data_IF_583946248952
#
_entry.id   IF_583946248952
#
_cell.length_a   1.000
_cell.length_b   1.000
_cell.length_c   1.000
_cell.angle_alpha   90.00
_cell.angle_beta   90.00
_cell.angle_gamma   90.00
#
_symmetry.space_group_name_H-M   'P 1'
#
loop_
_entity.id
_entity.type
_entity.pdbx_description
1 polymer ?
#
# COMPACT_ATOMS: atom_id res chain seq x y z
N UNK A 1 -4.33 17.49 4.14
CA UNK A 1 -3.81 17.20 2.83
C UNK A 1 -4.17 17.79 1.68
N UNK A 2 -3.27 18.65 0.81
CA UNK A 2 -3.88 19.78 -0.19
C UNK A 2 -4.54 18.43 -1.57
N UNK A 3 -5.79 19.22 -2.12
CA UNK A 3 -5.83 17.90 -3.35
C UNK A 3 -4.82 18.30 -4.77
N UNK A 4 -4.95 17.61 -5.52
CA UNK A 4 -4.02 17.63 -6.54
C UNK A 4 -3.90 19.20 -7.17
N UNK A 5 -5.04 19.97 -7.44
CA UNK A 5 -4.77 21.82 -7.98
C UNK A 5 -4.67 22.70 -6.54
N UNK A 6 -4.12 22.10 -5.51
CA UNK A 6 -3.99 23.00 -4.48
C UNK A 6 -2.60 23.16 -4.31
N UNK A 7 -2.00 21.79 -4.80
CA UNK A 7 0.01 21.43 -4.54
C UNK A 7 0.14 22.34 -5.31
N UNK A 8 1.12 22.99 -5.02
CA UNK A 8 2.87 23.54 -5.98
C UNK A 8 2.67 22.09 -6.67
N UNK A 9 3.94 22.48 -8.27
CA UNK A 9 4.24 22.01 -9.03
C UNK A 9 5.51 21.11 -8.16
N UNK A 10 6.29 21.40 -7.22
CA UNK A 10 7.41 20.65 -6.32
C UNK A 10 6.81 19.49 -5.65
N UNK A 11 5.46 19.56 -5.13
CA UNK A 11 4.94 18.55 -4.70
C UNK A 11 4.51 17.09 -5.44
N UNK A 12 4.77 16.15 -5.05
CA UNK A 12 4.09 14.83 -5.95
C UNK A 12 2.82 14.30 -5.75
N UNK A 13 2.34 14.45 -4.51
CA UNK A 13 0.96 14.19 -4.12
C UNK A 13 -0.02 14.68 -5.32
N UNK A 14 -0.71 13.50 -5.81
CA UNK A 14 -1.30 13.85 -7.10
C UNK A 14 -3.12 13.38 -6.38
N UNK A 15 -3.54 12.95 -5.01
CA UNK A 15 -4.49 12.71 -4.26
C UNK A 15 -5.08 13.68 -4.54
N UNK A 16 -6.89 13.29 -5.14
CA UNK A 16 -7.74 13.70 -5.07
C UNK A 16 -9.38 13.18 -4.29
N UNK A 17 -10.07 14.07 -3.21
CA UNK A 17 -11.13 13.70 -2.80
C UNK A 17 -12.13 13.00 -3.86
N UNK A 18 -12.83 11.90 -3.56
CA UNK A 18 -13.51 11.36 -4.52
C UNK A 18 -13.26 10.21 -5.64
N UNK A 19 -11.64 10.12 -5.74
CA UNK A 19 -11.48 9.31 -6.66
C UNK A 19 -11.64 8.59 -6.92
N UNK A 20 -11.79 7.67 -7.85
CA UNK A 20 -11.91 6.16 -7.80
C UNK A 20 -10.58 5.31 -8.50
N UNK A 21 -10.97 4.29 -8.41
CA UNK A 21 -9.76 3.53 -9.85
C UNK A 21 -9.93 3.97 -11.26
N UNK A 22 -11.19 4.35 -11.81
CA UNK A 22 -10.92 4.87 -12.84
C UNK A 22 -10.22 6.27 -13.35
N UNK A 23 -10.08 7.02 -11.90
CA UNK A 23 -8.92 8.12 -12.37
C UNK A 23 -7.95 8.13 -12.11
N UNK A 24 -7.13 6.84 -11.95
CA UNK A 24 -5.69 6.55 -11.46
C UNK A 24 -4.90 6.59 -12.56
N UNK A 25 -5.08 6.30 -14.31
CA UNK A 25 -4.41 6.61 -15.31
C UNK A 25 -3.83 8.21 -15.64
N UNK A 26 -5.31 8.98 -14.84
CA UNK A 26 -5.08 10.24 -15.17
C UNK A 26 -4.09 10.51 -14.19
N UNK A 27 -3.78 10.20 -12.47
CA UNK A 27 -2.93 10.47 -11.80
C UNK A 27 -1.52 9.92 -12.10
N UNK A 28 -1.94 8.86 -12.58
CA UNK A 28 -0.56 8.38 -12.62
C UNK A 28 0.29 9.07 -13.58
N UNK A 29 -0.46 10.00 -15.19
CA UNK A 29 0.32 10.77 -15.93
C UNK A 29 0.42 12.20 -15.24
N UNK A 30 -0.55 12.72 -14.03
CA UNK A 30 0.08 14.07 -13.65
C UNK A 30 0.86 13.36 -12.69
N UNK A 31 1.53 12.80 -12.11
CA UNK A 31 2.75 12.18 -11.39
C UNK A 31 4.00 12.22 -12.01
N UNK A 32 4.04 11.46 -13.39
CA UNK A 32 5.15 11.49 -13.95
C UNK A 32 5.59 12.82 -14.53
N UNK A 33 4.37 13.63 -14.52
CA UNK A 33 4.77 15.36 -15.46
C UNK A 33 5.14 15.87 -14.37
N UNK A 34 4.77 15.68 -13.15
CA UNK A 34 5.19 16.78 -11.74
C UNK A 34 6.50 16.17 -11.67
N UNK A 35 7.23 14.75 -11.65
CA UNK A 35 8.11 14.04 -11.05
C UNK A 35 9.37 14.43 -12.56
N UNK A 36 8.97 14.81 -13.85
CA UNK A 36 9.59 15.18 -14.83
C UNK A 36 10.32 16.26 -14.44
N UNK A 37 9.02 17.18 -14.15
CA UNK A 37 9.35 18.63 -13.64
C UNK A 37 10.35 19.55 -12.38
N UNK A 38 10.39 17.96 -12.17
CA UNK A 38 11.39 17.88 -10.39
C UNK A 38 12.04 18.34 -10.95
N UNK A 39 13.38 19.63 -10.04
CA UNK A 39 14.84 19.93 -10.73
C UNK A 39 15.86 19.29 -9.34
N UNK A 40 15.12 19.16 -8.15
CA UNK A 40 15.68 18.85 -6.95
C UNK A 40 16.18 17.16 -7.10
N UNK A 41 15.35 16.66 -7.61
CA UNK A 41 16.17 15.47 -7.87
C UNK A 41 15.86 14.57 -8.99
N UNK A 42 16.99 13.67 -9.24
CA UNK A 42 17.01 12.99 -10.81
C UNK A 42 16.41 11.42 -10.17
N UNK A 43 15.37 11.93 -10.65
CA UNK A 43 14.12 10.88 -10.53
C UNK A 43 14.70 9.58 -11.62
N UNK A 44 15.61 9.74 -12.71
CA UNK A 44 16.45 8.69 -13.57
C UNK A 44 17.10 7.61 -12.81
N UNK A 45 17.76 8.26 -11.98
CA UNK A 45 18.88 7.29 -11.29
C UNK A 45 18.73 6.81 -9.80
N UNK A 46 17.90 7.92 -9.52
CA UNK A 46 17.34 7.85 -7.82
C UNK A 46 16.15 6.30 -7.81
N UNK A 47 15.77 5.96 -6.72
CA UNK A 47 14.84 4.89 -6.24
C UNK A 47 13.42 6.00 -5.99
N UNK A 48 12.88 6.08 -6.51
CA UNK A 48 11.14 6.37 -6.45
C UNK A 48 10.09 5.51 -5.75
N UNK A 49 9.55 5.41 -4.67
CA UNK A 49 8.80 4.69 -4.07
C UNK A 49 7.30 5.74 -4.38
N UNK A 50 5.92 4.74 -4.75
CA UNK A 50 4.86 5.04 -5.41
C UNK A 50 3.85 4.59 -4.47
N UNK A 51 3.37 5.38 -3.63
CA UNK A 51 2.43 4.47 -2.22
C UNK A 51 0.90 5.43 -2.95
N UNK A 52 0.31 3.95 -3.92
CA UNK A 52 -0.90 4.56 -4.57
C UNK A 52 -1.75 3.82 -2.94
N UNK A 53 -2.69 4.89 -2.62
CA UNK A 53 -4.08 4.37 -1.76
C UNK A 53 -5.48 4.54 -2.92
N UNK A 54 -6.24 3.53 -2.89
CA UNK A 54 -7.22 3.60 -3.81
C UNK A 54 -8.43 2.64 -3.07
N UNK A 55 -9.57 2.86 -3.91
CA UNK A 55 -11.11 1.90 -3.46
C UNK A 55 -11.92 2.03 -1.75
N UNK A 56 -11.30 2.83 -1.48
CA UNK A 56 -12.44 3.09 0.32
C UNK A 56 -14.06 3.88 -0.76
N UNK A 57 -13.46 4.96 -1.84
CA UNK A 57 -14.51 5.77 -2.06
C UNK A 57 -15.63 4.47 -3.14
N UNK A 58 -14.59 3.65 -3.90
CA UNK A 58 -15.43 3.08 -4.24
C UNK A 58 -16.36 1.74 -3.78
N UNK A 59 -15.74 0.99 -2.75
CA UNK A 59 -17.05 0.41 -1.57
C UNK A 59 -17.10 1.25 -0.89
N UNK A 60 -17.34 2.61 -0.31
CA UNK A 60 -18.39 3.26 0.23
C UNK A 60 -19.18 4.01 -0.66
N UNK A 61 -19.29 4.22 -1.74
CA UNK A 61 -20.17 5.01 -2.53
C UNK A 61 -20.86 4.18 -3.40
N UNK A 62 -20.04 3.22 -3.90
CA UNK A 62 -20.81 2.34 -5.39
C UNK A 62 -21.21 0.71 -4.59
N UNK A 63 -20.17 0.48 -3.61
CA UNK A 63 -20.01 -0.92 -3.51
C UNK A 63 -19.74 -1.99 -4.68
N UNK A 64 -19.05 -1.24 -5.59
CA UNK A 64 -18.44 -1.86 -6.42
C UNK A 64 -16.92 -2.53 -6.23
N UNK A 65 -16.49 -3.81 -7.52
CA UNK A 65 -15.12 -3.90 -7.64
C UNK A 65 -14.79 -2.83 -8.19
N UNK A 66 -13.03 -2.91 -8.04
CA UNK A 66 -12.33 -1.75 -8.81
C UNK A 66 -12.21 -2.07 -10.38
N UNK A 67 -11.81 -0.72 -11.22
CA UNK A 67 -11.81 -0.85 -12.95
C UNK A 67 -10.31 -1.41 -13.01
N UNK A 68 -10.10 -2.86 -12.80
CA UNK A 68 -8.67 -3.82 -13.30
C UNK A 68 -8.31 -2.96 -14.37
N UNK A 69 -8.91 -2.63 -15.30
CA UNK A 69 -8.42 -2.16 -16.81
C UNK A 69 -7.67 -0.71 -16.21
N UNK A 70 -7.83 0.14 -15.59
CA UNK A 70 -7.73 1.58 -15.64
C UNK A 70 -6.88 1.28 -14.36
N UNK A 71 -6.32 0.14 -13.72
CA UNK A 71 -5.79 -0.44 -12.81
C UNK A 71 -3.85 -0.60 -13.61
N UNK A 72 -4.85 -1.33 -14.14
CA UNK A 72 -3.29 -1.94 -15.20
C UNK A 72 -3.18 -0.76 -15.70
N UNK A 73 -3.72 -0.11 -16.63
CA UNK A 73 -3.21 1.19 -17.40
C UNK A 73 -2.12 2.35 -16.82
N UNK A 74 -2.99 2.81 -15.31
CA UNK A 74 -1.65 3.29 -14.48
C UNK A 74 -0.63 2.95 -13.96
N UNK A 75 -0.60 1.82 -14.10
CA UNK A 75 0.41 0.67 -13.57
C UNK A 75 1.85 0.66 -14.92
N UNK A 76 1.46 0.48 -16.04
CA UNK A 76 1.84 0.57 -17.32
C UNK A 76 2.76 1.63 -17.78
N UNK A 77 1.84 2.79 -17.25
CA UNK A 77 2.09 4.31 -17.53
C UNK A 77 3.35 4.63 -16.22
N UNK A 78 2.93 4.05 -15.00
CA UNK A 78 4.30 4.34 -14.09
C UNK A 78 5.66 3.30 -14.41
N UNK A 79 5.50 1.99 -14.78
CA UNK A 79 6.41 1.42 -15.06
C UNK A 79 7.31 2.19 -16.35
N UNK A 80 6.73 2.58 -17.48
CA UNK A 80 7.49 3.07 -18.92
C UNK A 80 7.76 4.30 -18.18
N UNK A 81 7.67 5.02 -17.39
CA UNK A 81 7.93 6.41 -17.33
C UNK A 81 8.93 6.43 -15.68
N UNK A 82 8.84 5.79 -14.42
CA UNK A 82 9.48 5.96 -13.62
C UNK A 82 10.84 4.66 -13.86
N UNK A 83 12.08 4.73 -14.14
CA UNK A 83 12.84 3.62 -14.19
C UNK A 83 13.37 3.05 -13.23
N UNK A 84 13.57 3.69 -12.20
CA UNK A 84 13.97 2.85 -10.81
C UNK A 84 12.73 3.11 -9.75
N UNK A 85 11.59 2.47 -10.14
CA UNK A 85 9.89 2.75 -9.11
C UNK A 85 9.81 1.46 -8.43
N UNK A 86 9.42 1.96 -7.33
CA UNK A 86 8.40 0.64 -5.91
C UNK A 86 7.45 1.17 -5.73
N UNK A 87 6.42 0.80 -6.33
CA UNK A 87 4.83 1.29 -6.31
C UNK A 87 4.08 -0.01 -5.16
N UNK A 88 3.68 0.64 -4.06
CA UNK A 88 2.95 0.13 -2.87
C UNK A 88 1.88 0.27 -3.13
N UNK A 89 0.65 -0.36 -4.03
CA UNK A 89 -0.49 -0.39 -4.20
C UNK A 89 -1.44 -0.70 -2.61
N UNK A 90 -2.17 0.17 -2.35
CA UNK A 90 -2.92 -0.36 -1.16
C UNK A 90 -4.27 -0.14 -1.20
N UNK A 91 -5.09 -1.46 -1.02
CA UNK A 91 -7.14 -1.33 -1.30
C UNK A 91 -7.70 -0.91 -0.53
N UNK A 92 -8.93 -0.70 0.09
CA UNK A 92 -9.92 -0.71 0.47
C UNK A 92 -9.31 -0.66 2.06
N UNK A 93 -9.83 0.56 2.95
CA UNK A 93 -9.39 0.20 4.56
C UNK A 93 -10.41 -0.85 4.78
N UNK A 94 -9.67 -1.37 5.45
CA UNK A 94 -10.39 -3.00 6.72
C UNK A 94 -10.24 -1.98 8.44
N UNK A 95 -11.17 -1.43 8.49
CA UNK A 95 -10.64 -1.59 10.43
C UNK A 95 -12.24 -2.07 11.00
N UNK A 96 -11.17 -3.09 12.19
CA UNK A 96 -12.17 -3.79 12.49
C UNK A 96 -11.71 -4.17 14.24
N UNK A 97 -12.39 -5.01 15.36
CA UNK A 97 -12.08 -5.10 16.57
C UNK A 97 -11.11 -6.53 16.33
N UNK A 98 -10.08 -6.47 17.12
CA UNK A 98 -9.83 -7.74 17.70
C UNK A 98 -10.09 -9.22 17.45
N UNK A 99 -11.20 -8.93 18.37
CA UNK A 99 -11.88 -10.30 18.49
C UNK A 99 -13.35 -10.48 17.32
N UNK A 100 -13.28 -9.50 16.63
CA UNK A 100 -14.32 -9.51 15.20
C UNK A 100 -13.89 -9.07 14.00
N UNK A 101 -12.30 -10.06 13.58
CA UNK A 101 -11.59 -9.36 12.23
C UNK A 101 -12.44 -9.33 10.97
N UNK A 102 -13.81 -9.99 10.77
CA UNK A 102 -14.40 -9.74 9.55
C UNK A 102 -15.45 -9.10 9.67
N UNK A 103 -15.49 -8.18 11.13
CA UNK A 103 -16.60 -6.85 10.79
C UNK A 103 -15.64 -5.25 10.51
N UNK A 104 -15.59 -5.59 9.35
CA UNK A 104 -15.09 -3.98 8.81
C UNK A 104 -16.37 -2.54 9.17
N UNK A 105 -15.75 -1.98 10.31
CA UNK A 105 -16.64 -0.75 10.30
C UNK A 105 -16.73 0.39 8.96
N UNK A 106 -15.64 -0.11 8.03
CA UNK A 106 -16.54 1.14 6.67
C UNK A 106 -17.89 0.28 6.58
N UNK A 107 -18.36 -0.47 6.64
CA UNK A 107 -19.60 -0.91 6.32
C UNK A 107 -20.91 -0.05 6.97
N UNK A 108 -21.04 0.28 8.03
CA UNK A 108 -21.59 0.93 8.98
C UNK A 108 -21.43 2.70 8.51
N UNK A 109 -20.82 3.10 8.20
CA UNK A 109 -20.27 4.10 7.55
C UNK A 109 -20.52 4.95 6.08
N UNK A 110 -20.73 3.50 5.19
CA UNK A 110 -20.87 3.74 3.83
C UNK A 110 -22.36 3.62 3.72
N UNK A 111 -22.51 4.77 2.51
CA UNK A 111 -24.24 4.80 2.27
C UNK A 111 -24.59 3.71 1.66
N UNK A 112 -23.81 3.21 0.72
CA UNK A 112 -24.48 1.51 -0.07
C UNK A 112 -24.01 0.33 0.55
N UNK A 113 -23.32 0.63 1.82
CA UNK A 113 -23.09 -0.95 3.16
C UNK A 113 -23.90 -1.08 3.99
N UNK A 114 -24.08 0.07 4.30
CA UNK A 114 -25.28 0.57 5.84
C UNK A 114 -26.18 -0.56 6.29
N UNK A 115 -27.24 -0.61 5.54
CA UNK A 115 -28.01 -1.81 5.29
C UNK A 115 -28.17 -3.34 4.83
N UNK A 116 -26.78 -3.21 4.10
CA UNK A 116 -26.61 -4.38 3.19
C UNK A 116 -26.79 -5.64 4.22
N UNK A 117 -26.49 -7.21 3.69
CA UNK A 117 -25.52 -8.22 4.53
C UNK A 117 -24.17 -8.02 4.71
N UNK A 118 -23.67 -8.69 5.37
CA UNK A 118 -22.44 -8.93 5.54
C UNK A 118 -21.48 -9.45 4.81
N UNK A 119 -22.17 -10.64 3.52
CA UNK A 119 -22.31 -11.49 2.53
C UNK A 119 -21.22 -10.16 1.56
N UNK A 120 -22.22 -9.59 1.52
CA UNK A 120 -21.66 -8.62 0.48
C UNK A 120 -20.39 -7.42 0.59
N UNK A 121 -20.08 -7.50 1.77
CA UNK A 121 -18.47 -6.69 1.86
C UNK A 121 -17.60 -8.14 1.99
N UNK A 122 -17.78 -9.31 2.01
CA UNK A 122 -17.17 -9.99 1.71
C UNK A 122 -17.26 -10.91 0.34
N UNK A 123 -18.02 -10.29 -0.35
CA UNK A 123 -18.04 -10.93 -2.11
C UNK A 123 -17.09 -9.61 -2.27
N UNK A 124 -17.10 -8.07 -1.81
CA UNK A 124 -16.70 -7.22 -2.48
C UNK A 124 -15.11 -7.56 -1.78
N UNK A 125 -14.98 -7.98 -0.99
CA UNK A 125 -13.35 -7.83 -0.66
C UNK A 125 -12.31 -8.97 -1.37
N UNK A 126 -13.31 -9.96 -1.28
CA UNK A 126 -12.90 -10.98 -2.50
C UNK A 126 -12.75 -10.43 -3.95
N UNK A 127 -13.75 -10.04 -4.36
CA UNK A 127 -13.31 -8.75 -5.85
C UNK A 127 -11.97 -7.94 -5.45
N UNK A 128 -11.89 -7.35 -4.84
CA UNK A 128 -10.58 -6.79 -4.70
C UNK A 128 -9.55 -7.24 -4.40
N UNK A 129 -9.37 -8.52 -3.99
CA UNK A 129 -8.15 -9.00 -3.98
C UNK A 129 -7.83 -10.05 -4.89
N UNK A 130 -9.08 -10.22 -6.02
CA UNK A 130 -8.39 -11.04 -7.14
C UNK A 130 -8.18 -10.04 -8.13
N UNK A 131 -8.75 -8.50 -7.88
CA UNK A 131 -8.15 -7.81 -8.76
C UNK A 131 -6.56 -7.60 -8.69
N UNK A 132 -6.43 -7.57 -7.41
CA UNK A 132 -5.22 -7.01 -6.93
C UNK A 132 -3.73 -8.40 -7.13
N UNK A 133 -4.77 -9.37 -7.42
CA UNK A 133 -3.53 -10.86 -7.49
C UNK A 133 -3.39 -10.67 -9.20
N UNK A 134 -4.34 -10.45 -10.31
CA UNK A 134 -4.27 -9.92 -11.12
C UNK A 134 -3.22 -9.14 -11.80
N UNK A 135 -3.47 -7.50 -11.07
CA UNK A 135 -2.63 -6.70 -11.38
C UNK A 135 -1.32 -7.50 -10.95
N UNK A 136 -1.12 -7.31 -9.65
CA UNK A 136 0.35 -8.31 -9.17
C UNK A 136 1.06 -8.86 -10.33
N UNK A 137 0.42 -10.05 -10.68
CA UNK A 137 0.65 -11.04 -11.70
C UNK A 137 1.14 -10.28 -13.07
N UNK A 138 0.19 -9.84 -13.67
CA UNK A 138 0.42 -8.76 -14.94
C UNK A 138 1.67 -8.44 -14.98
N UNK A 139 1.96 -7.44 -13.86
CA UNK A 139 3.54 -6.76 -13.51
C UNK A 139 5.01 -7.60 -13.45
N UNK A 140 4.74 -8.64 -12.79
CA UNK A 140 5.30 -9.86 -12.61
C UNK A 140 5.84 -10.85 -13.69
N UNK A 141 4.45 -11.39 -14.51
CA UNK A 141 4.71 -12.00 -15.89
C UNK A 141 5.33 -10.89 -17.32
N UNK A 142 5.38 -9.35 -17.19
CA UNK A 142 5.27 -8.64 -18.41
C UNK A 142 6.96 -8.84 -18.61
N UNK A 143 7.13 -9.21 -20.01
CA UNK A 143 7.94 -9.41 -20.43
C UNK A 143 9.07 -7.94 -20.98
N UNK A 144 8.48 -7.03 -20.45
CA UNK A 144 8.98 -5.62 -20.38
C UNK A 144 9.48 -5.08 -18.63
N UNK A 145 9.54 -5.48 -17.98
CA UNK A 145 9.70 -5.01 -16.73
C UNK A 145 11.45 -5.14 -16.55
N UNK A 146 11.48 -4.30 -16.30
CA UNK A 146 12.59 -3.29 -16.29
C UNK A 146 13.14 -4.26 -14.65
N UNK A 147 14.05 -4.37 -14.25
CA UNK A 147 14.52 -5.17 -13.10
C UNK A 147 14.85 -4.24 -11.58
N UNK A 148 14.44 -3.10 -12.24
CA UNK A 148 14.55 -1.83 -11.41
C UNK A 148 13.19 -1.31 -11.49
N UNK A 149 12.11 -2.12 -11.53
CA UNK A 149 10.78 -1.60 -11.48
C UNK A 149 9.88 -3.10 -10.67
N UNK A 150 9.00 -2.35 -9.51
CA UNK A 150 8.36 -3.43 -8.53
C UNK A 150 7.38 -2.55 -8.52
N UNK A 151 6.25 -4.10 -7.87
CA UNK A 151 5.14 -3.28 -7.29
C UNK A 151 4.85 -4.40 -6.29
N UNK A 152 3.96 -3.76 -5.06
CA UNK A 152 3.36 -4.95 -4.09
C UNK A 152 1.84 -4.20 -3.89
N UNK A 153 1.16 -5.11 -4.40
CA UNK A 153 -0.52 -5.21 -4.31
C UNK A 153 -0.60 -5.71 -3.43
N UNK A 154 -1.59 -5.04 -2.10
CA UNK A 154 -2.08 -5.37 -1.16
C UNK A 154 -3.42 -5.04 -1.44
N UNK A 155 -4.20 -6.20 -0.99
CA UNK A 155 -5.82 -5.56 -1.45
C UNK A 155 -6.87 -4.75 -0.54
N UNK A 156 -6.33 -4.75 0.90
CA UNK A 156 -6.92 -4.36 2.03
C UNK A 156 -5.39 -3.35 3.45
N UNK A 157 -6.29 -2.82 3.77
CA UNK A 157 -5.12 -1.94 4.42
C UNK A 157 -5.86 -2.35 5.88
N UNK A 158 -5.59 -3.42 6.37
CA UNK A 158 -6.45 -3.77 7.82
C UNK A 158 -5.68 -3.16 9.12
N UNK A 159 -6.67 -2.49 9.45
CA UNK A 159 -6.25 -1.92 10.97
C UNK A 159 -6.58 -2.57 12.06
N UNK A 160 -6.39 -3.16 13.10
CA UNK A 160 -7.24 -3.57 14.17
C UNK A 160 -6.82 -3.00 15.59
N UNK A 161 -7.72 -2.56 16.30
CA UNK A 161 -7.43 -1.69 17.13
C UNK A 161 -8.68 -2.33 18.59
N UNK A 162 -8.45 -1.66 19.89
CA UNK A 162 -9.83 -1.97 20.79
C UNK A 162 -10.49 -1.01 21.10
N UNK A 163 -9.96 0.24 19.98
CA UNK A 163 -10.80 1.41 20.12
C UNK A 163 -11.09 1.98 18.88
N UNK A 164 -11.72 0.85 17.68
CA UNK A 164 -11.98 1.28 16.39
C UNK A 164 -12.19 2.25 16.06
N UNK A 165 -13.61 3.06 16.24
CA UNK A 165 -14.01 4.16 16.32
C UNK A 165 -13.53 4.96 16.35
N UNK A 166 -12.73 4.98 17.36
CA UNK A 166 -12.24 6.81 17.23
C UNK A 166 -10.71 6.63 16.37
N UNK A 167 -10.68 6.00 15.12
CA UNK A 167 -9.52 6.08 14.30
C UNK A 167 -10.77 6.94 13.06
N UNK A 168 -11.72 6.76 13.19
CA UNK A 168 -12.40 7.82 11.85
C UNK A 168 -12.94 9.11 12.51
N UNK A 169 -13.37 9.55 11.27
CA UNK A 169 -13.87 11.00 11.59
C UNK A 169 -15.22 10.53 12.00
N UNK A 170 -16.01 11.67 12.85
CA UNK A 170 -17.28 11.06 13.34
C UNK A 170 -18.32 11.10 11.72
N UNK A 171 -18.83 9.91 11.90
CA UNK A 171 -19.92 9.62 10.41
C UNK A 171 -19.29 10.22 9.49
N UNK A 172 -17.90 9.79 9.26
CA UNK A 172 -17.67 9.92 7.73
C UNK A 172 -16.07 8.96 7.77
N UNK A 173 -16.73 8.20 6.29
CA UNK A 173 -15.92 6.70 5.96
C UNK A 173 -14.42 7.07 5.74
N UNK A 174 -13.95 8.09 6.71
CA UNK A 174 -12.20 8.73 6.55
C UNK A 174 -11.75 8.35 7.48
N UNK A 175 -10.70 8.28 7.86
CA UNK A 175 -9.94 7.83 8.71
C UNK A 175 -9.25 9.31 9.39
N UNK A 176 -9.11 9.41 10.62
CA UNK A 176 -8.65 10.83 10.96
C UNK A 176 -6.93 10.67 11.57
N UNK A 177 -6.81 12.08 11.90
CA UNK A 177 -5.05 11.68 12.35
C UNK A 177 -4.66 10.35 12.74
N UNK A 178 -5.27 9.83 14.01
CA UNK A 178 -4.90 8.59 14.57
C UNK A 178 -5.23 7.12 13.73
N UNK A 179 -6.16 7.63 13.23
CA UNK A 179 -6.37 6.19 12.48
C UNK A 179 -5.15 6.08 10.96
N UNK A 180 -4.95 7.46 10.38
CA UNK A 180 -4.08 7.39 9.69
C UNK A 180 -2.63 6.78 10.70
N UNK A 181 -2.16 7.59 11.32
CA UNK A 181 -0.93 6.95 12.41
C UNK A 181 -0.88 5.63 12.37
N UNK A 182 -1.84 4.89 12.73
CA UNK A 182 -1.68 3.40 12.58
C UNK A 182 -1.84 2.59 11.30
N UNK A 183 -2.70 3.33 10.08
CA UNK A 183 -2.17 2.53 8.77
C UNK A 183 -1.14 2.87 8.18
N UNK A 184 -0.46 3.59 8.82
CA UNK A 184 1.01 4.39 8.46
C UNK A 184 2.07 2.96 9.65
N UNK A 185 2.28 2.88 10.66
CA UNK A 185 2.91 2.48 11.06
C UNK A 185 2.68 0.52 10.63
N UNK A 186 1.26 0.40 10.60
CA UNK A 186 0.72 -1.05 10.06
C UNK A 186 1.42 -1.06 8.27
N UNK A 187 1.37 -0.28 7.54
CA UNK A 187 2.04 -0.14 6.27
C UNK A 187 3.55 -0.43 6.34
N UNK A 188 4.48 0.09 7.39
CA UNK A 188 5.95 0.11 7.97
C UNK A 188 6.05 -1.08 7.77
N UNK A 189 5.51 -1.76 8.97
CA UNK A 189 5.72 -3.29 9.91
C UNK A 189 5.18 -4.09 8.33
N UNK A 190 4.44 -3.85 8.11
CA UNK A 190 4.05 -5.05 6.83
C UNK A 190 4.95 -5.17 5.70
N UNK A 191 5.95 -3.80 5.09
CA UNK A 191 6.83 -3.56 4.57
C UNK A 191 7.68 -3.96 4.98
N UNK A 192 7.95 -4.18 5.98
CA UNK A 192 9.09 -5.00 6.46
C UNK A 192 9.40 -6.31 6.80
N UNK A 193 8.24 -6.61 7.43
CA UNK A 193 8.11 -7.94 7.58
C UNK A 193 7.30 -9.00 6.55
N UNK A 194 7.19 -8.66 5.75
CA UNK A 194 6.47 -8.85 4.40
C UNK A 194 5.23 -9.95 4.61
N UNK A 195 4.78 -10.95 4.24
CA UNK A 195 3.15 -11.18 4.47
C UNK A 195 2.96 -11.41 5.89
N UNK A 196 4.63 -12.49 6.12
CA UNK A 196 3.97 -12.86 7.57
C UNK A 196 3.99 -11.58 8.85
N UNK A 197 3.77 -10.93 8.81
CA UNK A 197 2.77 -9.64 9.79
C UNK A 197 1.73 -10.17 10.42
N UNK A 198 2.18 -10.85 11.29
CA UNK A 198 0.37 -11.28 11.97
C UNK A 198 0.05 -10.15 12.87
N UNK A 199 -1.35 -9.81 11.95
CA UNK A 199 -2.36 -8.90 12.56
C UNK A 199 -3.27 -8.94 13.79
N UNK A 200 -3.44 -10.24 13.95
CA UNK A 200 -3.92 -11.10 15.04
C UNK A 200 -3.67 -11.13 16.66
N UNK A 201 -2.19 -10.60 16.43
CA UNK A 201 -1.11 -10.26 17.60
C UNK A 201 -1.09 -8.80 17.29
N UNK A 202 -1.21 -7.98 16.44
CA UNK A 202 -0.92 -7.07 16.56
C UNK A 202 -1.68 -5.78 16.98
N UNK A 203 -1.49 -5.40 18.45
CA UNK A 203 -2.14 -4.40 18.47
C UNK A 203 -1.21 -3.02 18.40
N UNK A 204 -1.84 -2.27 17.17
CA UNK A 204 -1.11 -1.38 16.05
C UNK A 204 -0.62 -0.03 17.37
N UNK A 205 -1.54 0.17 18.50
CA UNK A 205 -1.27 1.32 19.09
C UNK A 205 0.14 1.44 20.34
N UNK A 206 0.71 -0.26 20.31
CA UNK A 206 1.40 -0.57 21.34
C UNK A 206 2.74 -0.89 20.23
N UNK A 207 2.20 -1.77 19.40
CA UNK A 207 3.62 -2.16 18.40
C UNK A 207 4.84 -1.52 18.33
N UNK A 208 5.98 -2.31 18.51
CA UNK A 208 7.43 -1.14 17.64
C UNK A 208 7.19 -1.00 16.48
N UNK A 209 7.77 -0.24 15.73
CA UNK A 209 8.45 -0.23 14.39
C UNK A 209 9.41 -1.13 14.50
N UNK A 210 9.40 -1.84 13.18
CA UNK A 210 10.07 -3.01 12.96
C UNK A 210 11.58 -2.33 12.32
N UNK A 211 12.65 -2.87 12.83
CA UNK A 211 13.39 -2.33 11.91
C UNK A 211 13.99 -3.37 10.80
N UNK A 212 14.34 -2.96 9.74
CA UNK A 212 15.17 -4.03 8.71
C UNK A 212 16.27 -5.45 9.63
N UNK A 213 15.80 -6.62 8.63
CA UNK A 213 17.04 -7.64 9.06
C UNK A 213 18.49 -7.21 8.85
N UNK A 214 19.23 -7.54 9.26
CA UNK A 214 20.17 -7.76 8.42
C UNK A 214 20.36 -8.61 7.17
N UNK A 215 19.81 -9.61 7.61
CA UNK A 215 19.34 -10.62 6.12
C UNK A 215 18.76 -10.06 5.09
N UNK A 216 17.66 -9.27 5.26
CA UNK A 216 17.26 -8.30 4.26
C UNK A 216 16.79 -6.85 4.67
N UNK A 217 17.50 -6.42 4.51
CA UNK A 217 17.52 -4.77 4.42
C UNK A 217 16.94 -4.10 3.48
N UNK A 218 15.74 -4.84 2.99
CA UNK A 218 15.10 -4.68 2.07
C UNK A 218 13.51 -4.16 2.44
N UNK A 219 12.60 -3.35 1.39
CA UNK A 219 11.15 -4.10 1.43
C UNK A 219 10.99 -5.35 0.65
N UNK A 220 10.05 -5.88 1.25
CA UNK A 220 9.51 -7.13 1.31
C UNK A 220 8.83 -7.11 -0.40
N UNK A 221 8.69 -7.81 -1.01
CA UNK A 221 7.91 -7.62 -1.98
C UNK A 221 8.09 -9.37 -3.55
N UNK A 222 7.21 -9.43 -4.51
CA UNK A 222 7.37 -10.75 -4.76
C UNK A 222 8.53 -11.20 -5.19
N UNK A 223 9.34 -10.20 -5.52
CA UNK A 223 10.79 -10.08 -6.16
C UNK A 223 11.92 -10.72 -5.34
N UNK A 224 11.58 -10.53 -4.25
CA UNK A 224 13.06 -11.19 -3.35
C UNK A 224 12.56 -12.10 -2.07
N UNK A 225 11.21 -12.22 -2.07
CA UNK A 225 10.53 -13.15 -1.12
C UNK A 225 11.47 -14.61 -0.84
N UNK A 226 11.74 -15.02 -1.80
CA UNK A 226 13.16 -16.46 -1.65
C UNK A 226 14.52 -15.61 -0.91
N UNK A 227 15.07 -14.47 -1.55
CA UNK A 227 16.50 -14.06 -1.31
C UNK A 227 16.39 -13.58 0.37
N UNK A 228 14.87 -13.04 0.56
CA UNK A 228 15.18 -12.15 1.89
C UNK A 228 14.28 -13.12 3.28
N UNK A 229 15.46 -13.55 3.62
CA UNK A 229 15.37 -14.51 5.30
C UNK A 229 15.19 -13.31 6.58
N UNK A 230 14.47 -13.07 7.32
CA UNK A 230 14.17 -13.08 8.72
C UNK A 230 15.30 -13.77 9.18
N UNK A 231 16.53 -12.73 9.90
CA UNK A 231 17.61 -12.96 10.84
C UNK A 231 17.59 -12.07 11.82
N UNK A 232 17.75 -12.95 13.11
CA UNK A 232 18.05 -12.14 14.09
C UNK A 232 19.45 -11.75 14.38
N UNK A 233 20.01 -10.96 15.14
CA UNK A 233 21.14 -10.51 15.35
C UNK A 233 22.17 -11.84 15.37
N UNK A 234 21.98 -12.63 16.31
CA UNK A 234 22.64 -13.80 16.54
C UNK A 234 22.74 -15.02 15.11
N UNK A 235 21.71 -15.13 14.20
CA UNK A 235 21.94 -15.74 12.90
C UNK A 235 22.82 -15.08 12.29
N UNK A 236 22.66 -13.66 12.13
CA UNK A 236 22.87 -13.06 10.92
C UNK A 236 24.92 -12.82 11.46
N UNK A 237 25.30 -12.92 12.65
CA UNK A 237 26.72 -12.98 13.05
C UNK A 237 27.48 -14.45 12.91
N UNK A 238 26.21 -15.18 13.16
CA UNK A 238 26.80 -16.66 12.49
C UNK A 238 27.01 -17.00 11.13
N UNK A 239 26.58 -16.15 10.06
CA UNK A 239 26.53 -16.32 8.82
C UNK A 239 27.45 -15.17 8.38
N UNK A 240 28.17 -14.35 9.30
CA UNK A 240 29.43 -13.74 8.98
C UNK A 240 28.87 -12.48 8.23
N UNK A 241 27.20 -12.00 8.40
CA UNK A 241 26.75 -10.72 7.55
C UNK A 241 27.05 -9.54 8.13
N UNK A 242 27.16 -8.63 7.29
CA UNK A 242 27.54 -7.53 8.18
C UNK A 242 26.71 -6.14 7.10
N UNK A 243 26.42 -5.55 7.38
CA UNK A 243 26.12 -4.22 6.14
C UNK A 243 26.79 -3.35 6.34
N UNK A 244 27.51 -2.78 4.93
CA UNK A 244 28.28 -2.20 4.57
C UNK A 244 27.84 -1.10 4.89
N UNK A 245 28.69 0.54 4.56
CA UNK A 245 28.42 1.57 4.99
C UNK A 245 27.06 2.31 3.88
N UNK A 246 26.99 1.45 2.56
CA UNK A 246 26.17 1.66 1.27
C UNK A 246 24.78 0.87 1.70
N UNK A 247 24.66 0.28 3.20
CA UNK A 247 23.35 -0.63 3.63
C UNK A 247 23.57 -1.68 2.74
N UNK A 248 24.64 -2.03 2.13
CA UNK A 248 24.91 -3.48 0.97
C UNK A 248 25.19 -4.72 2.24
N UNK A 249 24.84 -6.26 2.22
CA UNK A 249 25.20 -6.81 3.14
C UNK A 249 26.78 -7.14 2.19
N UNK A 250 27.31 -7.52 3.38
CA UNK A 250 28.64 -8.16 2.73
C UNK A 250 28.71 -9.55 3.66
N UNK A 251 29.46 -10.26 3.15
CA UNK A 251 30.13 -11.75 3.30
C UNK A 251 31.11 -11.48 3.47
#
# INVERSE_FOLDING_TARGET
MGTRDQLPETQLSVAESGATTDKMPEQARELVRRLKNLVEVNYRDHWTMVIITIGTEEVCSRCTAPNVTALMEAIDILQRNIPHGFVVLLGPIHVSFPHELKGNLLKSRCDCSREASNTLMEQLSAEWKKAFEDLQEHVDKSPFRASTFGILAIPELTITSRYPYGLFIPNKPLLNRRGHNYATKWLWNRLIAGENYNLSAAVLSQDAYFCPSIGCPYFRNTANSHGCQLLSLSEAKEKELRLGGDGKVLK
#
